data_IF_832256996884
#
_entry.id   IF_832256996884
#
_cell.length_a   1.000
_cell.length_b   1.000
_cell.length_c   1.000
_cell.angle_alpha   90.00
_cell.angle_beta   90.00
_cell.angle_gamma   90.00
#
_symmetry.space_group_name_H-M   'P 1'
#
loop_
_entity.id
_entity.type
_entity.pdbx_description
1 polymer ?
#
# COMPACT_ATOMS: atom_id res chain seq x y z
N UNK A 1 -27.78 8.63 6.90
CA UNK A 1 -27.29 7.50 6.76
C UNK A 1 -25.55 7.94 6.57
N UNK A 2 -24.86 6.66 7.42
CA UNK A 2 -23.82 6.99 8.05
C UNK A 2 -23.27 6.98 7.05
N UNK A 3 -21.83 7.92 6.76
CA UNK A 3 -20.49 8.69 5.80
C UNK A 3 -19.33 8.47 6.88
N UNK A 4 -18.14 8.32 5.81
CA UNK A 4 -17.09 8.02 5.81
C UNK A 4 -16.49 9.45 4.73
N UNK A 5 -15.98 10.67 5.06
CA UNK A 5 -14.88 11.19 4.11
C UNK A 5 -13.60 10.85 4.07
N UNK A 6 -13.62 11.32 2.74
CA UNK A 6 -12.04 10.74 2.55
C UNK A 6 -11.17 12.34 1.83
N UNK A 7 -10.39 13.53 2.62
CA UNK A 7 -9.91 14.40 2.41
C UNK A 7 -8.71 14.63 1.67
N UNK A 8 -7.97 14.11 0.65
CA UNK A 8 -6.94 14.56 0.58
C UNK A 8 -6.26 15.46 0.75
N UNK A 9 -4.97 15.88 1.04
CA UNK A 9 -4.24 16.77 1.88
C UNK A 9 -3.35 17.36 0.69
N UNK A 10 -2.69 18.25 1.09
CA UNK A 10 -1.14 18.64 0.18
C UNK A 10 -0.38 18.00 0.57
N UNK A 11 0.84 17.76 -0.19
CA UNK A 11 2.02 16.85 -0.12
C UNK A 11 2.60 18.04 0.94
N UNK A 12 3.41 17.66 1.96
CA UNK A 12 3.82 18.48 2.81
C UNK A 12 5.80 17.99 2.74
N UNK A 13 6.00 19.17 1.94
CA UNK A 13 7.63 18.78 2.23
C UNK A 13 8.65 19.25 3.53
N UNK A 14 8.84 18.09 4.24
CA UNK A 14 9.81 18.81 5.70
C UNK A 14 10.68 17.99 5.54
N UNK A 15 12.07 18.56 6.34
CA UNK A 15 13.54 17.94 6.58
C UNK A 15 13.73 16.63 5.64
N UNK A 16 13.99 17.16 4.58
CA UNK A 16 14.45 16.03 3.17
C UNK A 16 13.34 14.71 3.40
N UNK A 17 12.25 14.98 3.80
CA UNK A 17 11.12 13.74 3.68
C UNK A 17 9.44 14.95 2.89
N UNK A 18 8.98 13.77 2.40
CA UNK A 18 7.45 14.48 1.94
C UNK A 18 6.67 13.47 2.69
N UNK A 19 4.87 14.03 3.28
CA UNK A 19 4.32 13.32 4.12
C UNK A 19 2.88 13.35 2.90
N UNK A 20 2.40 12.05 2.54
CA UNK A 20 1.19 12.20 2.05
C UNK A 20 -0.03 12.04 2.68
N UNK A 21 -0.75 12.52 2.93
CA UNK A 21 -2.18 12.19 4.12
C UNK A 21 -3.30 12.55 3.33
N UNK A 22 -4.18 12.36 3.91
CA UNK A 22 -5.75 11.87 3.81
C UNK A 22 -6.47 11.99 5.23
N UNK A 23 -7.14 13.07 5.73
CA UNK A 23 -7.83 13.33 6.49
C UNK A 23 -9.38 12.03 6.25
N UNK A 24 -9.12 11.03 7.54
CA UNK A 24 -10.31 10.55 7.15
C UNK A 24 -11.68 11.30 8.29
N UNK A 25 -12.82 11.44 8.09
CA UNK A 25 -13.69 12.37 8.91
C UNK A 25 -14.80 10.53 8.56
N UNK A 26 -15.18 10.08 10.39
CA UNK A 26 -15.58 8.97 10.70
C UNK A 26 -17.25 9.44 10.63
N UNK A 27 -18.04 8.48 11.01
CA UNK A 27 -19.42 8.93 10.91
C UNK A 27 -19.81 9.76 11.98
N UNK A 28 -19.35 9.43 13.40
CA UNK A 28 -18.74 10.27 14.47
C UNK A 28 -18.49 11.83 14.06
N UNK A 29 -17.85 12.04 13.09
CA UNK A 29 -17.47 13.23 12.56
C UNK A 29 -16.20 13.41 13.62
N UNK A 30 -15.42 12.53 14.36
CA UNK A 30 -14.40 12.33 14.66
C UNK A 30 -13.10 12.53 13.38
N UNK A 31 -12.17 13.30 13.32
CA UNK A 31 -10.92 13.25 11.95
C UNK A 31 -9.53 12.60 12.53
N UNK A 32 -8.86 11.49 12.06
CA UNK A 32 -8.54 10.87 11.95
C UNK A 32 -7.30 10.87 10.74
N UNK A 33 -5.79 11.42 10.88
CA UNK A 33 -5.17 11.66 9.63
C UNK A 33 -4.18 10.31 9.13
N UNK A 34 -4.63 9.17 8.16
CA UNK A 34 -3.83 8.14 7.25
C UNK A 34 -3.11 8.99 6.11
N UNK A 35 -1.63 8.72 6.75
CA UNK A 35 -0.28 9.07 6.32
C UNK A 35 0.60 8.09 5.83
N UNK A 36 1.28 8.81 4.94
CA UNK A 36 2.37 7.92 4.48
C UNK A 36 3.38 8.97 4.26
N UNK A 37 5.08 8.41 4.65
CA UNK A 37 5.63 9.69 4.59
C UNK A 37 8.00 8.66 4.35
N UNK A 38 8.13 9.28 3.44
CA UNK A 38 9.23 8.37 2.61
C UNK A 38 9.95 9.81 1.99
N UNK A 39 12.19 9.56 1.81
CA UNK A 39 12.64 10.46 1.35
C UNK A 39 12.03 11.52 0.53
N UNK A 40 12.39 12.67 0.59
CA UNK A 40 12.38 13.29 -0.30
C UNK A 40 11.78 13.42 -2.17
N UNK A 41 13.40 12.69 -2.21
CA UNK A 41 13.97 12.07 -3.52
C UNK A 41 12.98 11.26 -4.26
N UNK A 42 11.82 10.71 -3.58
CA UNK A 42 10.86 9.65 -4.25
C UNK A 42 9.85 10.59 -4.65
N UNK A 43 9.52 11.80 -4.47
CA UNK A 43 8.23 12.67 -4.70
C UNK A 43 7.68 12.30 -5.89
N UNK A 44 8.42 12.07 -7.33
CA UNK A 44 7.71 12.39 -8.76
C UNK A 44 7.42 10.83 -8.92
N UNK A 45 7.73 9.99 -7.78
CA UNK A 45 7.48 8.60 -8.18
C UNK A 45 5.92 7.99 -7.56
N UNK A 46 5.86 8.91 -6.58
CA UNK A 46 3.64 8.82 -6.11
C UNK A 46 2.95 9.13 -6.85
N UNK A 47 1.75 8.94 -6.42
CA UNK A 47 0.94 8.83 -7.02
C UNK A 47 -0.17 10.15 -6.18
N UNK A 48 -0.89 11.40 -6.80
CA UNK A 48 -2.09 12.03 -5.88
C UNK A 48 -3.39 11.55 -5.87
N UNK A 49 -3.44 10.21 -6.52
CA UNK A 49 -4.81 9.54 -6.57
C UNK A 49 -5.20 8.58 -4.92
N UNK A 50 -6.22 9.02 -4.40
CA UNK A 50 -6.99 8.53 -3.26
C UNK A 50 -6.78 6.85 -3.12
N UNK A 51 -6.44 6.18 -4.14
CA UNK A 51 -6.34 4.45 -4.15
C UNK A 51 -5.77 4.49 -2.99
N UNK A 52 -4.33 4.51 -3.08
CA UNK A 52 -3.95 3.72 -1.20
C UNK A 52 -4.42 4.26 -0.46
N UNK A 53 -5.11 5.54 -0.28
CA UNK A 53 -5.89 5.76 0.70
C UNK A 53 -7.45 4.36 1.33
N UNK A 54 -8.10 3.95 0.18
CA UNK A 54 -8.82 3.60 0.41
C UNK A 54 -8.34 2.02 0.72
N UNK A 55 -7.89 1.78 -0.20
CA UNK A 55 -7.34 0.30 0.15
C UNK A 55 -6.93 0.03 1.62
N UNK A 56 -5.94 1.42 2.18
CA UNK A 56 -5.36 0.74 3.31
C UNK A 56 -6.80 0.34 4.61
N UNK A 57 -7.83 1.66 4.39
CA UNK A 57 -8.58 1.27 4.98
C UNK A 57 -10.26 0.68 4.22
N UNK A 58 -9.82 -0.26 3.74
CA UNK A 58 -11.40 -1.14 2.98
C UNK A 58 -12.01 -1.85 4.19
N UNK A 59 -11.13 -2.95 4.62
CA UNK A 59 -11.64 -3.71 5.95
C UNK A 59 -12.18 -2.73 6.96
N UNK A 60 -11.47 -1.66 7.49
CA UNK A 60 -11.94 -0.98 8.70
C UNK A 60 -13.40 -0.13 8.15
N UNK A 61 -13.42 -0.09 7.09
CA UNK A 61 -14.69 0.84 6.07
C UNK A 61 -15.78 0.09 6.03
N UNK A 62 -15.69 -1.57 5.87
CA UNK A 62 -16.82 -2.86 5.66
C UNK A 62 -17.12 -3.06 6.70
N UNK A 63 -16.78 -2.91 7.68
CA UNK A 63 -16.87 -3.19 9.32
C UNK A 63 -18.66 -2.55 9.70
N UNK A 64 -19.29 -1.77 9.15
CA UNK A 64 -20.28 -1.12 9.44
C UNK A 64 -20.64 -0.67 7.52
N UNK A 65 -22.31 -0.70 7.77
CA UNK A 65 -23.32 -0.29 6.62
C UNK A 65 -22.67 1.38 6.74
N UNK A 66 -22.09 2.08 5.54
CA UNK A 66 -21.79 3.23 5.29
C UNK A 66 -21.72 3.54 3.62
N UNK A 67 -21.45 4.94 3.32
CA UNK A 67 -21.24 5.57 2.37
C UNK A 67 -19.96 5.91 2.37
N UNK A 68 -19.20 5.72 1.33
CA UNK A 68 -17.43 6.67 1.45
C UNK A 68 -17.43 7.92 0.27
N UNK A 69 -17.42 8.87 0.54
CA UNK A 69 -17.55 9.68 -0.15
C UNK A 69 -15.71 10.43 -0.26
N UNK A 70 -15.03 10.39 -1.27
CA UNK A 70 -13.61 10.79 -1.52
C UNK A 70 -14.15 11.88 -2.60
N UNK A 71 -13.34 12.61 -1.90
CA UNK A 71 -12.90 14.55 -2.00
C UNK A 71 -11.68 14.61 -3.17
N UNK A 72 -11.49 13.83 -4.12
CA UNK A 72 -10.14 13.77 -4.83
C UNK A 72 -10.54 12.08 -5.84
N UNK A 73 -9.45 11.99 -6.69
CA UNK A 73 -9.35 11.03 -7.88
C UNK A 73 -9.32 9.37 -6.93
N UNK A 74 -10.15 8.71 -7.69
CA UNK A 74 -10.18 7.54 -7.60
C UNK A 74 -9.75 6.74 -9.14
N UNK A 75 -9.38 5.54 -9.02
CA UNK A 75 -9.77 4.68 -10.66
C UNK A 75 -10.49 4.68 -10.56
N UNK A 76 -11.53 3.90 -11.50
CA UNK A 76 -12.64 3.16 -12.18
C UNK A 76 -12.55 1.69 -11.89
N UNK A 77 -11.00 1.73 -12.47
CA UNK A 77 -10.57 0.26 -12.78
C UNK A 77 -10.27 -0.15 -11.15
N UNK A 78 -10.25 0.15 -9.96
CA UNK A 78 -10.09 0.03 -8.76
C UNK A 78 -11.38 -0.09 -8.11
N UNK A 79 -12.00 0.63 -8.03
CA UNK A 79 -13.83 0.61 -7.59
C UNK A 79 -14.55 -0.57 -7.99
N UNK A 80 -14.19 -0.91 -9.52
CA UNK A 80 -14.53 -1.83 -10.02
C UNK A 80 -14.40 -3.64 -9.31
N UNK A 81 -12.26 -3.64 -9.00
CA UNK A 81 -12.23 -4.33 -8.57
C UNK A 81 -12.43 -4.71 -6.68
N UNK A 82 -12.67 -3.50 -6.17
CA UNK A 82 -12.76 -3.37 -4.63
C UNK A 82 -14.22 -3.71 -4.53
N UNK A 83 -14.99 -3.49 -5.48
CA UNK A 83 -16.50 -4.42 -5.10
C UNK A 83 -16.70 -5.62 -5.56
N UNK A 84 -15.83 -6.53 -6.22
CA UNK A 84 -15.61 -7.88 -6.22
C UNK A 84 -15.01 -8.70 -4.79
N UNK A 85 -13.90 -7.50 -4.48
CA UNK A 85 -12.78 -8.09 -3.14
C UNK A 85 -13.97 -7.69 -2.02
N UNK A 86 -14.58 -6.92 -1.86
CA UNK A 86 -15.85 -6.97 -1.16
C UNK A 86 -16.65 -8.09 -0.94
N UNK A 87 -17.09 -8.38 -2.35
CA UNK A 87 -18.12 -9.28 -2.32
C UNK A 87 -17.69 -10.82 -1.64
N UNK A 88 -16.06 -11.11 -2.15
CA UNK A 88 -15.32 -12.35 -1.83
C UNK A 88 -15.17 -12.70 -0.02
N UNK A 89 -15.13 -11.33 0.49
CA UNK A 89 -14.59 -11.43 1.90
C UNK A 89 -16.46 -11.58 2.52
N UNK A 90 -17.26 -10.26 1.80
CA UNK A 90 -18.77 -10.86 2.45
C UNK A 90 -19.15 -12.37 2.31
N UNK A 91 -18.92 -13.08 1.79
CA UNK A 91 -18.65 -14.84 1.29
C UNK A 91 -18.33 -15.04 2.59
N UNK A 92 -16.28 -14.64 2.68
CA UNK A 92 -15.85 -15.77 3.98
C UNK A 92 -16.11 -15.17 4.98
N UNK A 93 -16.67 -14.01 5.66
CA UNK A 93 -17.18 -13.50 6.60
C UNK A 93 -18.59 -12.85 6.97
N UNK A 94 -19.42 -13.11 6.61
CA UNK A 94 -20.99 -12.37 6.63
C UNK A 94 -20.89 -11.61 7.48
N UNK A 95 -20.99 -12.44 8.88
CA UNK A 95 -21.28 -11.84 10.24
C UNK A 95 -20.59 -10.09 10.44
N UNK A 96 -19.20 -10.03 9.59
CA UNK A 96 -18.31 -8.82 10.23
C UNK A 96 -18.08 -8.04 9.17
N UNK A 97 -18.42 -8.41 7.75
CA UNK A 97 -18.14 -7.51 6.81
C UNK A 97 -19.25 -7.20 6.07
N UNK A 98 -19.38 -6.22 5.38
CA UNK A 98 -20.34 -5.09 4.48
C UNK A 98 -20.18 -4.76 3.42
N UNK A 99 -20.68 -4.57 2.53
CA UNK A 99 -20.45 -4.27 0.90
C UNK A 99 -20.31 -2.68 1.75
N UNK A 100 -19.81 -1.51 0.94
CA UNK A 100 -19.54 -0.42 1.36
C UNK A 100 -19.54 0.52 -0.12
N UNK A 101 -20.66 2.01 -0.70
CA UNK A 101 -20.33 2.19 -1.45
C UNK A 101 -19.94 3.31 -1.94
N UNK A 102 -18.57 2.97 -2.57
CA UNK A 102 -17.43 4.40 -2.67
C UNK A 102 -17.66 5.24 -3.82
N UNK A 103 -17.83 6.11 -3.50
CA UNK A 103 -18.13 7.29 -4.72
C UNK A 103 -16.71 8.58 -4.71
N UNK A 104 -16.18 8.55 -5.25
CA UNK A 104 -15.28 9.47 -6.35
C UNK A 104 -15.65 10.80 -6.69
N UNK A 105 -15.06 12.15 -6.70
CA UNK A 105 -15.76 13.36 -6.80
C UNK A 105 -15.13 13.05 -8.18
N UNK A 106 -13.72 12.58 -8.25
CA UNK A 106 -13.01 12.46 -10.04
C UNK A 106 -13.05 10.85 -10.15
N UNK A 107 -13.60 10.44 -11.09
CA UNK A 107 -12.96 9.19 -11.24
C UNK A 107 -12.34 9.03 -12.96
N UNK A 108 -11.10 8.71 -12.67
CA UNK A 108 -10.27 8.85 -13.46
C UNK A 108 -8.58 7.66 -13.58
N UNK A 109 -8.35 6.96 -14.23
CA UNK A 109 -6.93 6.16 -14.41
C UNK A 109 -5.92 7.14 -13.99
N UNK A 110 -4.88 6.74 -13.30
CA UNK A 110 -3.77 7.41 -13.05
C UNK A 110 -3.21 7.17 -14.44
N UNK A 111 -2.54 8.18 -14.91
CA UNK A 111 -1.71 8.43 -16.23
C UNK A 111 -0.04 7.88 -16.11
N UNK A 112 -0.18 6.99 -16.42
CA UNK A 112 0.87 5.34 -15.99
C UNK A 112 1.84 5.87 -17.51
N UNK A 113 2.87 6.29 -16.58
CA UNK A 113 4.17 7.17 -17.77
C UNK A 113 4.65 5.56 -18.94
N UNK A 114 4.33 6.11 -19.94
CA UNK A 114 4.99 5.21 -20.63
C UNK A 114 5.90 4.71 -20.52
N UNK A 115 6.77 4.35 -19.68
CA UNK A 115 8.08 3.68 -18.92
C UNK A 115 7.26 1.99 -19.28
N UNK A 116 8.69 1.34 -19.23
CA UNK A 116 8.50 -0.09 -19.48
C UNK A 116 8.03 -0.67 -17.99
N UNK A 117 7.46 -1.81 -18.20
CA UNK A 117 6.34 -2.53 -16.93
C UNK A 117 7.37 -3.02 -16.30
N UNK A 118 7.72 -1.90 -14.95
CA UNK A 118 8.76 -1.59 -13.77
C UNK A 118 7.63 -2.02 -12.20
N UNK A 119 8.21 -3.49 -11.77
CA UNK A 119 7.77 -4.07 -11.07
C UNK A 119 8.78 -3.73 -9.33
N UNK A 120 7.60 -3.22 -8.81
CA UNK A 120 7.85 -2.96 -7.35
C UNK A 120 7.82 -3.81 -6.52
N UNK A 121 8.64 -4.88 -5.22
CA UNK A 121 8.22 -5.28 -4.26
C UNK A 121 7.73 -5.27 -3.03
N UNK A 122 7.22 -5.63 -2.27
CA UNK A 122 7.36 -5.50 -0.91
C UNK A 122 8.90 -6.46 0.01
N UNK A 123 9.49 -5.39 0.34
CA UNK A 123 10.56 -6.36 1.22
C UNK A 123 11.09 -5.92 2.47
N UNK A 124 11.14 -7.13 3.70
CA UNK A 124 11.16 -6.70 5.05
C UNK A 124 12.31 -7.14 5.06
N UNK A 125 13.30 -7.78 4.25
CA UNK A 125 14.59 -8.28 4.65
C UNK A 125 14.59 -10.05 5.64
N UNK A 126 12.92 -10.58 5.78
CA UNK A 126 12.95 -11.95 6.01
C UNK A 126 12.92 -13.15 5.11
N UNK A 127 12.97 -14.16 5.36
CA UNK A 127 13.33 -15.13 4.44
C UNK A 127 12.03 -15.30 2.88
N UNK A 128 11.29 -14.85 3.32
CA UNK A 128 10.30 -14.78 2.15
C UNK A 128 10.55 -13.75 1.08
N UNK A 129 10.52 -12.69 1.56
CA UNK A 129 10.90 -11.72 0.74
C UNK A 129 12.56 -11.58 -0.14
N UNK A 130 13.55 -12.50 0.38
CA UNK A 130 14.84 -12.49 -0.34
C UNK A 130 14.83 -13.61 -1.24
N UNK A 131 13.80 -14.98 -0.48
CA UNK A 131 13.59 -15.87 -1.92
C UNK A 131 12.72 -15.68 -3.18
N UNK A 132 11.57 -14.71 -2.60
CA UNK A 132 11.08 -14.15 -3.88
C UNK A 132 12.35 -13.57 -4.50
N UNK A 133 12.71 -12.37 -4.07
CA UNK A 133 13.58 -11.51 -4.92
C UNK A 133 15.06 -12.62 -5.66
N UNK A 134 15.47 -13.49 -5.10
CA UNK A 134 16.81 -14.31 -5.69
C UNK A 134 15.94 -15.39 -6.65
N UNK A 135 14.90 -15.36 -6.77
CA UNK A 135 14.37 -16.53 -8.06
C UNK A 135 14.07 -15.98 -8.89
N UNK A 136 13.36 -14.38 -8.84
CA UNK A 136 13.44 -13.89 -10.16
C UNK A 136 14.63 -12.83 -10.64
N UNK A 137 15.54 -13.11 -9.57
CA UNK A 137 17.23 -12.82 -9.91
C UNK A 137 17.84 -13.59 -10.56
N UNK A 138 17.40 -15.23 -10.64
CA UNK A 138 18.08 -16.07 -10.81
C UNK A 138 17.55 -17.00 -11.77
N UNK A 139 16.12 -16.12 -12.67
CA UNK A 139 15.40 -16.65 -14.16
C UNK A 139 14.34 -18.01 -13.24
N UNK A 140 14.31 -18.19 -12.01
CA UNK A 140 13.94 -19.33 -11.52
C UNK A 140 12.23 -19.38 -11.63
N UNK A 141 11.63 -18.16 -11.92
CA UNK A 141 10.38 -17.86 -12.23
C UNK A 141 9.22 -18.22 -13.07
N UNK A 142 9.89 -18.72 -14.36
CA UNK A 142 9.91 -19.14 -15.71
C UNK A 142 8.71 -18.03 -16.02
N UNK A 143 7.55 -18.57 -16.84
CA UNK A 143 6.66 -17.23 -17.03
C UNK A 143 6.24 -16.23 -16.04
N UNK A 144 6.32 -16.03 -14.70
CA UNK A 144 5.84 -15.26 -13.76
C UNK A 144 7.29 -14.23 -13.40
N UNK A 145 8.69 -14.50 -14.73
CA UNK A 145 9.79 -13.74 -14.15
C UNK A 145 9.12 -11.78 -14.35
N UNK A 146 9.56 -11.47 -13.01
CA UNK A 146 9.65 -10.53 -13.59
C UNK A 146 11.25 -9.17 -13.11
N UNK A 147 11.57 -8.45 -14.24
CA UNK A 147 12.73 -7.52 -13.64
C UNK A 147 12.57 -6.61 -12.43
N UNK A 148 12.46 -6.97 -10.96
CA UNK A 148 12.70 -6.70 -10.06
C UNK A 148 13.59 -5.62 -9.65
N UNK A 149 13.33 -4.53 -10.06
CA UNK A 149 14.75 -3.20 -9.59
C UNK A 149 14.13 -2.65 -8.25
N UNK A 150 13.16 -2.68 -7.70
CA UNK A 150 12.97 -1.78 -6.37
C UNK A 150 11.90 -2.76 -5.62
N UNK A 151 12.77 -2.74 -4.33
CA UNK A 151 12.30 -3.33 -3.07
C UNK A 151 11.53 -2.26 -1.99
N UNK A 152 10.56 -2.20 -1.67
CA UNK A 152 9.64 -1.08 -0.67
C UNK A 152 9.80 -1.94 0.45
N UNK A 153 10.72 -1.12 2.01
CA UNK A 153 10.41 -1.67 3.07
C UNK A 153 9.88 -0.55 3.82
N UNK A 154 9.00 -1.27 4.71
CA UNK A 154 7.58 -0.29 5.54
C UNK A 154 8.19 -0.31 6.85
N UNK A 155 8.29 0.84 7.32
CA UNK A 155 7.81 0.84 9.07
C UNK A 155 6.80 1.39 9.42
N UNK A 156 5.98 0.71 10.60
CA UNK A 156 4.83 1.40 11.28
C UNK A 156 3.76 -0.11 11.37
N UNK A 157 4.62 -1.49 10.57
CA UNK A 157 3.90 -2.80 10.60
C UNK A 157 4.41 -3.79 11.76
N UNK A 158 5.41 -4.46 11.19
CA UNK A 158 5.79 -5.27 12.31
C UNK A 158 7.16 -5.03 12.83
N UNK A 159 7.80 -3.92 12.64
CA UNK A 159 8.73 -2.55 13.82
C UNK A 159 7.68 -1.60 13.64
N UNK A 160 7.05 -1.48 14.85
CA UNK A 160 6.64 -0.12 15.30
C UNK A 160 6.74 1.33 15.49
N UNK A 161 6.18 2.30 14.90
CA UNK A 161 6.55 3.53 14.64
C UNK A 161 7.94 4.39 15.55
N UNK A 162 7.76 3.54 16.63
CA UNK A 162 8.24 4.13 17.87
C UNK A 162 9.98 3.78 18.01
N UNK A 163 10.20 2.71 16.73
CA UNK A 163 11.66 1.54 17.38
C UNK A 163 12.14 2.37 16.21
N UNK A 164 12.34 3.79 15.90
CA UNK A 164 13.00 4.06 14.62
C UNK A 164 14.32 3.51 14.53
N UNK A 165 15.19 3.27 15.41
CA UNK A 165 16.30 2.75 15.53
C UNK A 165 16.49 1.36 14.92
N UNK A 166 15.45 0.40 15.43
CA UNK A 166 15.40 -0.88 14.82
C UNK A 166 15.12 -0.80 13.51
N UNK A 167 14.46 -0.06 12.90
CA UNK A 167 13.44 0.15 11.55
C UNK A 167 14.84 0.63 11.47
N UNK A 168 16.00 1.69 11.03
CA UNK A 168 16.80 1.53 10.76
C UNK A 168 18.40 0.94 10.12
N UNK A 169 18.65 0.01 11.37
CA UNK A 169 19.27 -1.06 11.42
C UNK A 169 18.41 -2.53 10.41
N UNK A 170 17.26 -2.72 10.67
CA UNK A 170 16.92 -3.48 9.66
C UNK A 170 16.97 -2.66 8.14
N UNK A 171 16.48 -1.48 7.82
CA UNK A 171 16.53 -1.25 6.71
C UNK A 171 18.11 -0.83 6.63
N UNK A 172 19.34 -1.02 6.98
CA UNK A 172 20.67 -0.85 6.17
C UNK A 172 20.84 -2.09 6.15
N UNK A 173 20.60 -2.93 6.66
CA UNK A 173 20.89 -4.98 6.42
C UNK A 173 20.01 -4.69 5.07
N UNK A 174 18.47 -4.31 4.89
CA UNK A 174 17.74 -4.84 3.56
C UNK A 174 18.58 -4.04 2.77
N UNK A 175 19.05 -2.79 2.62
CA UNK A 175 19.38 -2.19 1.37
C UNK A 175 20.97 -2.55 1.09
N UNK A 176 21.47 -3.39 2.10
CA UNK A 176 22.54 -3.72 1.86
C UNK A 176 22.59 -4.97 0.31
N UNK A 177 21.72 -5.93 0.92
CA UNK A 177 21.22 -6.88 0.61
C UNK A 177 20.81 -6.46 -1.29
N UNK A 178 19.85 -5.91 -1.02
CA UNK A 178 18.96 -5.29 -2.38
C UNK A 178 20.15 -4.93 -3.41
N UNK A 179 21.33 -3.76 -2.64
CA UNK A 179 21.74 -3.70 -3.24
C UNK A 179 23.27 -4.48 -3.93
N UNK A 180 23.20 -5.86 -3.34
CA UNK A 180 24.29 -6.95 -3.73
C UNK A 180 23.16 -7.19 -5.21
N UNK A 181 22.04 -7.03 -5.90
CA UNK A 181 21.57 -7.65 -6.48
C UNK A 181 21.13 -6.47 -7.65
N UNK A 182 21.74 -5.56 -7.28
CA UNK A 182 20.93 -4.12 -8.37
C UNK A 182 19.44 -3.78 -8.15
N UNK A 183 19.28 -3.51 -6.82
CA UNK A 183 18.17 -3.41 -6.31
C UNK A 183 17.36 -2.20 -5.91
N UNK A 184 17.37 -1.44 -5.69
CA UNK A 184 16.83 -0.31 -4.69
C UNK A 184 16.26 -0.57 -3.76
N UNK A 185 16.46 0.02 -2.43
CA UNK A 185 15.36 -0.42 -1.20
C UNK A 185 14.58 0.94 -0.62
N UNK A 186 14.02 1.36 -1.15
CA UNK A 186 12.87 2.48 -0.43
C UNK A 186 12.48 2.32 0.95
N UNK A 187 12.73 3.07 1.52
CA UNK A 187 11.93 3.55 3.08
C UNK A 187 10.77 4.09 2.61
N UNK A 188 9.49 3.71 3.72
CA UNK A 188 8.42 4.07 4.02
C UNK A 188 7.90 3.73 4.94
N UNK A 189 7.20 5.41 5.84
CA UNK A 189 6.59 4.75 6.89
C UNK A 189 5.32 5.24 7.02
N UNK A 190 4.31 4.52 7.69
CA UNK A 190 2.92 4.65 7.92
C UNK A 190 2.05 4.55 8.60
N UNK A 191 0.65 5.16 9.33
CA UNK A 191 0.24 5.06 10.37
C UNK A 191 -0.83 4.31 10.25
N UNK A 192 -1.13 3.45 9.23
CA UNK A 192 -2.18 2.48 9.05
C UNK A 192 -2.78 1.61 10.04
N UNK A 193 -1.69 0.74 10.76
CA UNK A 193 -1.91 0.59 12.43
C UNK A 193 -2.58 1.23 13.04
N UNK A 194 -2.87 2.46 13.18
CA UNK A 194 -3.22 3.36 14.39
C UNK A 194 -4.89 3.31 14.13
N UNK A 195 -5.47 2.83 12.81
CA UNK A 195 -6.81 3.05 12.74
C UNK A 195 -7.58 1.91 13.27
N UNK A 196 -6.69 0.96 13.81
CA UNK A 196 -6.73 0.18 14.40
C UNK A 196 -7.97 -1.34 14.27
N UNK A 197 -7.99 -2.15 13.29
CA UNK A 197 -8.88 -3.01 12.70
C UNK A 197 -8.30 -4.73 12.69
N UNK A 198 -8.87 -5.40 12.45
CA UNK A 198 -8.52 -6.89 12.36
C UNK A 198 -7.13 -6.86 11.36
N UNK A 199 -6.00 -6.96 11.96
CA UNK A 199 -4.70 -6.73 11.36
C UNK A 199 -4.32 -8.12 10.44
N UNK A 200 -4.54 -9.16 10.65
CA UNK A 200 -4.86 -10.33 9.83
C UNK A 200 -5.20 -10.34 8.30
N UNK A 201 -6.64 -9.86 8.76
CA UNK A 201 -7.44 -9.51 7.55
C UNK A 201 -7.02 -8.60 6.73
N UNK A 202 -6.49 -6.86 7.32
CA UNK A 202 -5.81 -6.02 6.80
C UNK A 202 -4.16 -6.20 6.42
N UNK A 203 -3.82 -7.08 6.79
CA UNK A 203 -2.10 -7.33 6.37
C UNK A 203 -1.74 -6.89 5.11
N UNK A 204 -2.36 -7.82 4.13
CA UNK A 204 -2.12 -7.92 2.80
C UNK A 204 -2.58 -6.40 2.19
N UNK A 205 -4.06 -5.82 2.38
CA UNK A 205 -4.59 -4.68 1.95
C UNK A 205 -3.41 -3.44 2.22
N UNK A 206 -2.84 -3.13 3.31
CA UNK A 206 -1.80 -2.27 4.11
C UNK A 206 -0.85 -2.36 3.21
N UNK A 207 0.00 -3.57 3.00
CA UNK A 207 1.16 -3.52 1.84
C UNK A 207 1.00 -3.81 0.67
N UNK A 208 -0.55 -3.51 0.29
CA UNK A 208 -1.03 -3.48 -1.52
C UNK A 208 -0.80 -1.76 -1.47
N UNK A 209 -2.09 -0.91 -0.18
CA UNK A 209 -1.27 0.38 -0.55
C UNK A 209 -0.42 1.03 -0.56
N UNK A 210 1.03 0.49 0.35
CA UNK A 210 2.14 1.07 0.07
C UNK A 210 2.56 0.80 -1.37
N UNK A 211 2.50 -0.15 -1.60
CA UNK A 211 2.88 -0.29 -2.98
C UNK A 211 2.07 0.93 -4.01
N UNK A 212 0.56 0.88 -4.42
CA UNK A 212 -0.13 1.96 -4.94
C UNK A 212 0.40 3.16 -4.54
N UNK A 213 0.97 3.79 -3.25
CA UNK A 213 1.28 4.89 -3.65
C UNK A 213 2.32 5.10 -4.73
N UNK A 214 3.07 4.10 -4.86
CA UNK A 214 4.20 4.45 -6.37
C UNK A 214 3.24 3.74 -7.52
N UNK A 215 2.06 3.84 -7.84
CA UNK A 215 1.35 3.54 -8.93
C UNK A 215 1.92 4.60 -10.38
N UNK A 216 2.28 5.44 -10.11
CA UNK A 216 3.33 6.26 -10.74
C UNK A 216 3.78 5.94 -11.53
N UNK A 217 5.08 5.22 -10.98
CA UNK A 217 6.36 4.78 -11.53
C UNK A 217 6.08 3.42 -11.40
N UNK A 218 5.58 2.78 -11.13
CA UNK A 218 5.24 0.97 -11.08
C UNK A 218 4.34 0.57 -11.22
N UNK A 219 4.02 -0.38 -12.59
CA UNK A 219 3.28 -0.89 -12.82
C UNK A 219 2.53 -2.07 -12.17
N UNK A 220 3.34 -2.92 -11.75
CA UNK A 220 3.12 -4.16 -11.10
C UNK A 220 3.46 -3.89 -9.50
N UNK A 221 2.90 -4.15 -8.79
CA UNK A 221 3.45 -4.63 -7.00
C UNK A 221 3.30 -5.95 -6.54
N UNK A 222 4.57 -6.58 -6.14
CA UNK A 222 4.65 -7.84 -5.68
C UNK A 222 4.40 -7.97 -3.83
N UNK A 223 4.21 -8.91 -3.50
CA UNK A 223 3.87 -9.38 -2.34
C UNK A 223 4.31 -11.08 -1.87
N UNK A 224 5.61 -10.78 -2.00
CA UNK A 224 6.07 -12.06 -1.12
C UNK A 224 5.45 -13.14 -1.05
N UNK A 225 5.11 -14.40 -1.75
CA UNK A 225 5.17 -15.43 -0.81
C UNK A 225 5.55 -16.20 -0.06
N UNK A 226 4.26 -16.15 1.43
CA UNK A 226 4.91 -16.82 2.77
C UNK A 226 5.43 -18.42 2.32
N UNK A 227 4.74 -19.25 1.47
CA UNK A 227 4.56 -20.93 0.71
C UNK A 227 4.96 -20.54 -0.61
N UNK A 228 6.32 -21.05 -1.10
CA UNK A 228 5.89 -22.03 -2.33
C UNK A 228 5.43 -23.21 -2.63
N UNK A 229 4.41 -23.09 -3.80
CA UNK A 229 3.82 -24.02 -4.11
C UNK A 229 4.77 -25.53 -4.49
N UNK A 230 4.83 -26.25 -3.79
CA UNK A 230 5.65 -27.75 -4.73
C UNK A 230 5.50 -27.78 -6.25
N UNK A 231 6.63 -27.38 -6.55
CA UNK A 231 6.61 -27.74 -8.01
C UNK A 231 7.51 -28.95 -7.99
#
# INVERSE_FOLDING_TARGET
MNKYHFWPEETVKKDGFIVIACTIENIDQTRKKLWYKLPEQYHDRITSSCDPFIVALIFKLMTEPAKIVVHGQVSPSLLQNITEYQAIWQCWRPDYYHSVEINAEIEAEISVDNRPNNPISAFSGGVDSCFTLWQHKKGLCGRWQRNITTGLMIHGFDIPLSQTEVFASAFEKSKRMLSSLDTECIPLSTNIRQFKHQWLDTFASAVISCLMLFQKSYQVGLIPSSEAYRK
#
